data_IF_994494129146
#
_entry.id   IF_994494129146
#
_cell.length_a   1.000
_cell.length_b   1.000
_cell.length_c   1.000
_cell.angle_alpha   90.00
_cell.angle_beta   90.00
_cell.angle_gamma   90.00
#
_symmetry.space_group_name_H-M   'P 1'
#
loop_
_entity.id
_entity.type
_entity.pdbx_description
1 polymer ?
#
# COMPACT_ATOMS: atom_id res chain seq x y z
N UNK A 1 -13.79 -5.95 -15.57
CA UNK A 1 -12.57 -7.01 -14.54
C UNK A 1 -12.71 -6.86 -13.34
N UNK A 2 -13.10 -7.82 -12.58
CA UNK A 2 -13.33 -7.72 -11.23
C UNK A 2 -12.07 -7.32 -10.41
N UNK A 3 -12.25 -6.69 -9.21
CA UNK A 3 -11.30 -5.81 -8.42
C UNK A 3 -10.21 -7.44 -7.81
N UNK A 4 -11.22 -8.68 -7.85
CA UNK A 4 -10.44 -9.82 -6.92
C UNK A 4 -9.28 -10.33 -7.95
N UNK A 5 -9.58 -10.43 -8.85
CA UNK A 5 -8.40 -10.67 -10.45
C UNK A 5 -7.49 -9.89 -10.80
N UNK A 6 -7.38 -8.32 -10.10
CA UNK A 6 -6.53 -7.70 -10.42
C UNK A 6 -5.40 -7.95 -8.97
N UNK A 7 -6.47 -7.89 -7.85
CA UNK A 7 -5.88 -7.79 -6.36
C UNK A 7 -5.24 -9.29 -6.52
N UNK A 8 -5.48 -10.59 -7.04
CA UNK A 8 -4.97 -11.52 -6.70
C UNK A 8 -4.14 -11.91 -7.80
N UNK A 9 -3.36 -11.29 -8.99
CA UNK A 9 -2.46 -10.86 -9.57
C UNK A 9 -1.05 -10.37 -8.90
N UNK A 10 -1.43 -9.02 -8.08
CA UNK A 10 -0.31 -8.30 -7.18
C UNK A 10 -0.19 -8.99 -5.54
N UNK A 11 -1.66 -9.56 -5.55
CA UNK A 11 -1.29 -10.33 -3.95
C UNK A 11 -2.58 -11.62 -4.21
N UNK A 12 -1.94 -12.62 -4.17
CA UNK A 12 -3.04 -13.89 -4.27
C UNK A 12 -3.64 -13.81 -3.32
N UNK A 13 -5.09 -13.62 -3.08
CA UNK A 13 -5.97 -13.69 -2.25
C UNK A 13 -6.15 -15.06 -0.92
N UNK A 14 -5.35 -16.21 -1.58
CA UNK A 14 -5.29 -17.74 -1.41
C UNK A 14 -4.33 -18.38 -0.56
N UNK A 15 -3.65 -17.70 0.30
CA UNK A 15 -2.46 -17.98 1.64
C UNK A 15 -2.99 -18.11 2.77
N UNK A 16 -2.69 -18.84 3.59
CA UNK A 16 -4.09 -19.59 4.26
C UNK A 16 -3.25 -18.38 5.88
N UNK A 17 -3.19 -17.18 5.94
CA UNK A 17 -2.98 -16.38 7.23
C UNK A 17 -1.29 -16.05 7.63
N UNK A 18 -0.99 -17.44 6.56
CA UNK A 18 0.66 -16.78 6.38
C UNK A 18 1.52 -15.90 6.11
N UNK A 19 2.62 -15.56 6.47
CA UNK A 19 3.81 -14.41 5.54
C UNK A 19 3.83 -15.18 4.03
N UNK A 20 3.35 -14.19 3.40
CA UNK A 20 3.34 -14.44 1.84
C UNK A 20 5.07 -14.44 1.83
N UNK A 21 6.23 -14.89 1.21
CA UNK A 21 7.25 -14.97 0.94
C UNK A 21 7.71 -14.17 -0.45
N UNK A 22 8.34 -14.13 -0.79
CA UNK A 22 9.06 -12.84 -2.37
C UNK A 22 7.77 -13.80 -3.31
N UNK A 23 7.88 -14.92 -3.64
CA UNK A 23 7.50 -15.64 -4.78
C UNK A 23 6.09 -15.43 -4.56
N UNK A 24 5.40 -15.23 -3.95
CA UNK A 24 3.79 -15.40 -3.32
C UNK A 24 3.37 -13.66 -3.92
N UNK A 25 4.12 -12.41 -4.23
CA UNK A 25 3.29 -11.28 -4.55
C UNK A 25 3.90 -10.56 -5.41
N UNK A 26 3.47 -9.97 -6.33
CA UNK A 26 3.94 -9.32 -7.59
C UNK A 26 4.08 -7.74 -6.62
N UNK A 27 4.42 -7.38 -5.43
CA UNK A 27 4.05 -5.73 -5.43
C UNK A 27 5.25 -4.84 -5.89
N UNK A 28 6.95 -5.64 -6.21
CA UNK A 28 7.26 -4.96 -6.48
C UNK A 28 6.91 -4.25 -7.97
N UNK A 29 6.47 -4.50 -8.47
CA UNK A 29 5.36 -3.48 -9.72
C UNK A 29 4.72 -2.49 -9.19
N UNK A 30 4.58 -1.87 -7.68
CA UNK A 30 4.44 -0.91 -7.14
C UNK A 30 5.53 -0.14 -7.25
N UNK A 31 6.63 -0.58 -6.35
CA UNK A 31 8.02 -0.23 -6.09
C UNK A 31 9.01 -1.64 -6.02
N UNK A 32 10.04 -1.86 -6.81
CA UNK A 32 11.30 -2.81 -6.41
C UNK A 32 11.49 -3.02 -5.35
N UNK A 33 11.38 -2.48 -4.55
CA UNK A 33 11.97 -1.94 -2.63
C UNK A 33 11.13 -3.25 -2.17
N UNK A 34 9.62 -2.97 -2.61
CA UNK A 34 8.88 -4.11 -1.92
C UNK A 34 8.47 -5.41 -2.31
N UNK A 35 10.09 -5.58 -3.37
CA UNK A 35 10.19 -7.52 -3.65
C UNK A 35 10.60 -7.95 -2.13
N UNK A 36 11.40 -7.34 -1.16
CA UNK A 36 11.86 -7.68 -0.12
C UNK A 36 11.30 -7.29 1.00
N UNK A 37 10.05 -6.94 1.03
CA UNK A 37 9.17 -6.93 2.69
C UNK A 37 8.59 -8.31 3.15
N UNK A 38 8.60 -8.08 4.20
CA UNK A 38 7.22 -8.72 4.81
C UNK A 38 5.92 -7.95 4.30
N UNK A 39 5.50 -8.56 4.65
CA UNK A 39 3.50 -7.57 4.92
C UNK A 39 2.87 -9.17 5.44
N UNK A 40 1.90 -8.22 5.88
CA UNK A 40 0.34 -8.48 6.36
C UNK A 40 -0.83 -8.08 5.73
N UNK A 41 -1.59 -9.35 5.97
CA UNK A 41 -2.81 -9.55 4.66
C UNK A 41 -4.08 -8.52 5.45
N UNK A 42 -5.04 -7.85 4.93
CA UNK A 42 -6.13 -7.21 5.07
C UNK A 42 -7.31 -7.31 5.22
N UNK A 43 -7.25 -9.18 5.11
CA UNK A 43 -8.33 -9.30 5.24
C UNK A 43 -8.71 -9.69 7.16
N UNK A 44 -7.86 -9.25 7.33
CA UNK A 44 -8.03 -9.25 9.27
C UNK A 44 -8.17 -7.79 9.52
N UNK A 45 -9.11 -7.52 10.69
CA UNK A 45 -9.26 -6.76 11.27
C UNK A 45 -8.44 -6.29 12.32
N UNK A 46 -7.55 -4.87 11.98
CA UNK A 46 -6.96 -4.82 12.95
C UNK A 46 -6.39 -5.00 14.42
N UNK A 47 -7.60 -5.65 14.94
CA UNK A 47 -7.57 -5.90 15.81
C UNK A 47 -6.27 -6.98 16.17
N UNK A 48 -6.92 -8.08 15.28
CA UNK A 48 -6.05 -9.19 15.21
C UNK A 48 -3.92 -9.10 15.14
N UNK A 49 -3.76 -7.73 14.79
CA UNK A 49 -2.56 -7.56 14.73
C UNK A 49 -2.02 -6.09 15.31
N UNK A 50 -2.85 -5.23 15.81
CA UNK A 50 -2.53 -4.20 16.86
C UNK A 50 -3.23 -4.33 17.98
N UNK A 51 -2.34 -4.22 19.33
CA UNK A 51 -2.51 -4.32 20.88
C UNK A 51 -3.43 -4.04 21.53
N UNK A 52 -3.64 -2.68 21.07
CA UNK A 52 -4.27 -1.66 21.36
C UNK A 52 -5.71 -0.81 20.29
N UNK A 53 -6.05 -1.77 19.43
CA UNK A 53 -6.96 -1.28 18.44
C UNK A 53 -8.60 -1.90 18.89
N UNK A 54 -9.79 -1.55 19.07
CA UNK A 54 -11.19 -1.95 18.92
C UNK A 54 -11.36 -1.66 16.99
N UNK A 55 -10.82 -1.49 16.13
CA UNK A 55 -10.93 -1.25 15.14
C UNK A 55 -11.45 -2.48 14.45
N UNK A 56 -12.66 -2.77 14.01
CA UNK A 56 -13.30 -3.78 13.21
C UNK A 56 -12.77 -3.52 12.09
N UNK A 57 -12.19 -2.55 11.39
CA UNK A 57 -11.85 -2.50 9.76
C UNK A 57 -11.01 -3.09 9.44
N UNK A 58 -11.44 -3.84 8.24
CA UNK A 58 -10.85 -4.71 7.35
C UNK A 58 -9.92 -3.71 6.32
N UNK A 59 -8.78 -3.41 6.10
CA UNK A 59 -8.43 -3.35 5.01
C UNK A 59 -8.56 -3.00 3.89
N UNK A 60 -8.90 -2.89 2.60
CA UNK A 60 -9.04 -3.91 1.60
C UNK A 60 -7.46 -4.55 0.86
N UNK A 61 -6.52 -3.94 1.85
CA UNK A 61 -5.14 -4.66 1.18
C UNK A 61 -3.86 -4.33 1.87
N UNK A 62 -3.20 -5.18 1.70
CA UNK A 62 -2.09 -5.13 2.25
C UNK A 62 -1.05 -4.05 2.80
N UNK A 63 -0.73 -4.30 4.11
CA UNK A 63 0.08 -3.64 4.85
C UNK A 63 1.29 -3.80 4.91
N UNK A 64 2.36 -3.91 4.36
CA UNK A 64 3.80 -4.11 4.24
C UNK A 64 4.84 -3.11 5.45
N UNK A 65 5.04 -4.26 6.09
CA UNK A 65 6.24 -3.65 6.93
C UNK A 65 7.66 -3.58 6.64
N UNK A 66 8.94 -3.23 6.44
CA UNK A 66 9.64 -3.46 5.99
C UNK A 66 10.33 -3.38 7.09
N UNK A 67 10.96 -5.01 7.30
CA UNK A 67 12.08 -5.64 8.26
C UNK A 67 12.98 -6.30 7.25
N UNK A 68 12.91 -6.59 5.83
CA UNK A 68 14.42 -7.32 5.54
C UNK A 68 14.94 -8.00 6.44
N UNK A 69 14.79 -9.44 6.59
CA UNK A 69 15.63 -9.94 7.62
C UNK A 69 17.08 -9.68 7.57
N UNK A 70 17.83 -9.43 6.44
CA UNK A 70 19.17 -9.02 6.03
C UNK A 70 19.16 -7.67 6.13
N UNK A 71 18.42 -6.69 6.64
CA UNK A 71 18.33 -5.35 7.21
C UNK A 71 18.08 -4.87 8.62
N UNK A 72 17.55 -6.09 9.37
CA UNK A 72 17.07 -5.49 10.58
C UNK A 72 18.29 -4.76 11.12
N UNK A 73 19.02 -3.66 10.96
CA UNK A 73 19.70 -2.76 11.33
C UNK A 73 19.43 -2.29 12.49
N UNK A 74 19.44 -2.04 13.54
CA UNK A 74 18.96 -1.74 15.00
C UNK A 74 19.52 0.15 14.73
N UNK A 75 18.18 0.59 15.06
CA UNK A 75 18.26 2.25 14.71
C UNK A 75 17.56 2.45 13.14
N UNK A 76 16.82 2.41 12.37
CA UNK A 76 16.38 2.71 10.98
C UNK A 76 14.74 2.39 10.95
N UNK A 77 14.61 3.39 11.08
CA UNK A 77 13.34 3.53 11.18
C UNK A 77 12.45 3.72 9.54
N UNK A 78 12.32 2.54 9.10
CA UNK A 78 12.13 2.60 7.72
C UNK A 78 10.46 3.13 7.38
N UNK A 79 10.14 3.30 6.88
CA UNK A 79 8.80 3.52 6.13
C UNK A 79 7.62 2.45 5.85
N UNK A 80 6.43 2.69 6.49
CA UNK A 80 5.91 1.73 6.86
C UNK A 80 4.36 1.90 5.30
N UNK A 81 4.53 0.73 4.49
CA UNK A 81 3.99 1.03 3.17
C UNK A 81 2.59 0.76 3.42
N UNK A 82 1.47 0.90 2.65
CA UNK A 82 -0.23 0.98 2.75
C UNK A 82 -0.46 0.72 1.49
N UNK A 83 -0.77 -0.53 0.79
CA UNK A 83 -1.45 -0.56 -0.44
C UNK A 83 -2.85 -0.60 -0.61
N UNK A 84 -3.81 -0.04 -1.15
CA UNK A 84 -5.31 0.22 -1.33
C UNK A 84 -5.84 -0.12 -2.61
N UNK A 85 -6.33 -1.30 -2.79
CA UNK A 85 -6.80 -1.33 -4.22
C UNK A 85 -8.32 -1.43 -4.70
N UNK A 86 -8.64 0.01 -5.68
CA UNK A 86 -10.30 -0.50 -5.61
C UNK A 86 -10.70 -1.15 -7.12
N UNK A 87 -11.88 -1.71 -6.75
CA UNK A 87 -12.66 -2.03 -7.79
C UNK A 87 -12.24 -1.32 -9.37
N UNK A 88 -11.40 -2.06 -10.24
CA UNK A 88 -11.64 -1.35 -11.45
C UNK A 88 -12.84 -0.86 -12.16
N UNK A 89 -12.34 0.80 -12.69
CA UNK A 89 -14.02 1.21 -13.19
C UNK A 89 -14.67 1.64 -12.42
N UNK A 90 -14.81 1.33 -11.08
CA UNK A 90 -15.39 1.87 -10.02
C UNK A 90 -16.02 3.34 -9.95
N UNK A 91 -17.41 3.41 -10.29
CA UNK A 91 -17.95 4.93 -10.62
C UNK A 91 -18.09 6.00 -9.94
N UNK A 92 -18.46 5.34 -8.54
CA UNK A 92 -18.98 5.81 -7.65
C UNK A 92 -18.12 6.39 -6.46
N UNK A 93 -17.70 7.76 -6.07
CA UNK A 93 -16.70 7.75 -4.87
C UNK A 93 -17.35 9.21 -4.33
N UNK A 94 -16.98 9.71 -3.17
CA UNK A 94 -17.47 10.42 -2.29
C UNK A 94 -16.63 10.98 -1.56
N UNK A 95 -17.17 12.44 -1.05
CA UNK A 95 -16.10 12.89 0.30
C UNK A 95 -15.72 11.40 1.68
N UNK A 96 -17.27 11.38 1.39
CA UNK A 96 -17.31 10.24 2.77
C UNK A 96 -16.66 8.63 2.41
N UNK A 97 -16.40 8.57 1.15
CA UNK A 97 -16.05 7.25 0.55
C UNK A 97 -14.89 7.61 -0.52
N UNK A 98 -13.66 8.45 0.22
CA UNK A 98 -12.38 8.95 -0.43
C UNK A 98 -11.34 7.54 -0.16
N UNK A 99 -10.66 6.75 -1.32
CA UNK A 99 -9.69 6.39 -0.73
C UNK A 99 -8.82 7.23 -0.12
N UNK A 100 -8.19 8.12 -0.92
CA UNK A 100 -7.19 9.27 -0.15
C UNK A 100 -7.39 9.01 1.61
N UNK A 101 -8.40 9.56 1.92
CA UNK A 101 -9.07 9.40 3.38
C UNK A 101 -8.81 8.30 3.94
N UNK A 102 -9.47 6.99 3.21
CA UNK A 102 -9.32 5.35 3.92
C UNK A 102 -7.49 5.56 4.39
N UNK A 103 -6.99 5.57 3.08
CA UNK A 103 -5.61 5.27 3.82
C UNK A 103 -4.91 6.42 4.85
N UNK A 104 -5.59 7.28 5.29
CA UNK A 104 -4.75 8.16 6.20
C UNK A 104 -5.71 8.08 7.21
N UNK A 105 -6.84 7.25 7.48
CA UNK A 105 -7.39 6.56 8.40
C UNK A 105 -6.45 5.35 9.31
N UNK A 106 -6.14 4.51 7.92
CA UNK A 106 -5.30 3.37 8.34
C UNK A 106 -4.27 3.97 8.74
N UNK A 107 -3.38 4.77 8.75
CA UNK A 107 -2.57 5.49 9.30
C UNK A 107 -2.43 6.05 10.56
N UNK A 108 -3.60 6.23 10.78
CA UNK A 108 -4.21 6.55 12.57
C UNK A 108 -4.45 5.38 13.27
N UNK A 109 -5.05 4.25 12.83
CA UNK A 109 -5.27 3.50 13.47
C UNK A 109 -4.07 2.64 13.65
N UNK A 110 -3.09 2.84 12.74
CA UNK A 110 -2.05 1.99 13.29
C UNK A 110 -1.06 2.83 14.22
N UNK A 111 -0.92 3.71 13.95
CA UNK A 111 0.09 4.83 14.82
C UNK A 111 -0.85 4.79 16.61
N UNK A 112 -1.96 4.56 16.40
CA UNK A 112 -2.85 4.83 17.45
C UNK A 112 -2.80 3.47 18.41
N UNK A 113 -2.96 2.35 17.24
CA UNK A 113 -2.97 1.07 17.64
C UNK A 113 -1.74 -0.09 18.87
N UNK A 114 -1.07 1.06 19.31
CA UNK A 114 0.19 0.12 20.24
C UNK A 114 1.21 -0.91 19.71
N UNK A 115 1.53 -1.60 20.23
CA UNK A 115 2.08 -2.75 19.59
C UNK A 115 1.82 -3.57 18.53
N UNK A 116 2.57 -3.72 17.57
CA UNK A 116 1.98 -4.62 16.78
C UNK A 116 2.62 -6.07 16.57
N UNK A 117 1.79 -6.90 16.08
CA UNK A 117 2.32 -8.28 15.68
C UNK A 117 2.97 -8.63 14.60
N UNK A 118 4.27 -8.90 14.07
CA UNK A 118 5.11 -9.14 13.12
C UNK A 118 4.43 -10.66 12.69
N UNK A 119 5.23 -10.89 11.34
CA UNK A 119 4.80 -11.78 11.02
C UNK A 119 5.07 -13.38 11.67
N UNK A 120 6.34 -13.13 12.09
CA UNK A 120 7.00 -14.26 13.37
C UNK A 120 5.82 -14.56 14.43
N UNK A 121 4.62 -13.67 14.47
CA UNK A 121 3.97 -13.48 16.18
C UNK A 121 4.66 -12.69 17.20
N UNK A 122 5.51 -12.10 16.87
CA UNK A 122 6.34 -11.27 17.90
C UNK A 122 5.91 -9.96 17.83
N UNK A 123 4.96 -9.56 19.01
CA UNK A 123 4.98 -8.19 19.21
C UNK A 123 6.44 -7.31 19.06
N UNK A 124 6.28 -6.50 18.44
CA UNK A 124 6.93 -4.83 18.12
C UNK A 124 6.48 -3.71 18.66
N UNK A 125 7.58 -3.13 18.74
CA UNK A 125 6.81 -1.77 19.20
C UNK A 125 6.51 -0.83 18.95
N UNK A 126 5.14 0.03 19.85
CA UNK A 126 4.24 0.84 18.66
C UNK A 126 5.42 1.73 17.47
N UNK A 127 4.61 1.87 16.84
CA UNK A 127 5.23 3.11 15.41
C UNK A 127 5.43 4.87 16.22
N UNK A 128 6.74 4.56 16.12
CA UNK A 128 6.82 6.04 16.23
C UNK A 128 6.14 7.49 15.51
N UNK A 129 6.53 8.66 16.39
CA UNK A 129 5.68 9.95 15.05
C UNK A 129 6.41 9.94 14.07
N UNK A 130 7.92 10.10 14.13
CA UNK A 130 8.84 9.89 13.13
C UNK A 130 9.12 8.85 12.01
N UNK A 131 8.00 7.88 11.88
CA UNK A 131 7.93 6.60 11.20
C UNK A 131 7.26 7.47 10.06
N UNK A 132 7.86 7.01 8.68
CA UNK A 132 6.80 7.94 7.14
C UNK A 132 5.93 6.39 7.04
N UNK A 133 5.17 6.76 6.72
CA UNK A 133 4.21 6.38 5.92
C UNK A 133 4.54 6.65 3.84
N UNK A 134 4.38 5.95 3.10
CA UNK A 134 4.06 5.90 2.23
C UNK A 134 2.81 4.88 1.44
N UNK A 135 1.91 5.76 0.89
CA UNK A 135 0.37 5.02 0.77
C UNK A 135 0.32 4.75 -0.85
N UNK A 136 -0.14 3.50 -1.23
CA UNK A 136 -0.51 3.59 -2.69
C UNK A 136 -2.11 3.53 -2.27
N UNK A 137 -2.75 3.99 -3.18
CA UNK A 137 -3.95 3.85 -3.84
C UNK A 137 -3.97 3.43 -5.46
N UNK A 138 -4.19 2.37 -5.55
CA UNK A 138 -4.62 2.16 -6.85
C UNK A 138 -6.20 1.64 -7.29
N UNK A 139 -6.23 2.68 -8.50
CA UNK A 139 -7.82 2.97 -9.38
C UNK A 139 -7.65 3.17 -10.33
N UNK A 140 -8.93 2.68 -11.12
CA UNK A 140 -8.83 3.56 -12.29
C UNK A 140 -9.71 4.79 -12.36
N UNK A 141 -9.52 5.80 -13.17
CA UNK A 141 -9.65 7.72 -12.75
C UNK A 141 -11.08 7.46 -13.48
N UNK A 142 -11.73 7.00 -12.86
CA UNK A 142 -13.07 7.64 -13.14
C UNK A 142 -13.55 9.54 -12.90
N UNK A 143 -14.54 10.46 -13.37
CA UNK A 143 -14.30 11.50 -13.44
C UNK A 143 -14.89 11.86 -11.49
N UNK A 144 -15.57 10.73 -11.19
CA UNK A 144 -15.89 10.81 -9.61
C UNK A 144 -14.97 10.25 -8.52
N UNK A 145 -13.47 9.53 -9.23
CA UNK A 145 -12.79 9.74 -8.49
C UNK A 145 -11.44 10.97 -8.71
N UNK A 146 -11.38 11.55 -9.95
CA UNK A 146 -10.55 12.58 -10.42
C UNK A 146 -11.24 13.58 -9.49
N UNK A 147 -12.63 13.96 -8.73
CA UNK A 147 -13.16 15.10 -8.36
C UNK A 147 -13.02 14.97 -7.02
N UNK A 148 -13.19 13.39 -6.67
CA UNK A 148 -12.34 13.50 -4.71
C UNK A 148 -10.90 13.96 -4.43
N UNK A 149 -10.09 13.09 -5.14
CA UNK A 149 -8.45 13.00 -5.27
C UNK A 149 -7.91 14.43 -5.63
N UNK A 150 -8.88 15.52 -6.51
CA UNK A 150 -8.37 16.98 -6.76
C UNK A 150 -8.69 17.91 -5.58
N UNK A 151 -9.40 17.42 -4.67
CA UNK A 151 -9.95 18.10 -3.31
C UNK A 151 -9.32 17.56 -1.91
N UNK A 152 -8.66 16.52 -2.16
CA UNK A 152 -7.85 15.66 -1.10
C UNK A 152 -6.01 16.41 -1.39
N UNK A 153 -5.29 15.57 -0.07
CA UNK A 153 -4.22 15.93 0.34
C UNK A 153 -3.35 15.18 -1.07
N UNK A 154 -4.15 14.51 -2.01
CA UNK A 154 -3.14 13.87 -2.88
C UNK A 154 -3.54 14.85 -4.38
N UNK A 155 -3.49 15.94 -4.46
CA UNK A 155 -4.13 16.76 -5.32
C UNK A 155 -2.80 17.14 -6.51
N UNK A 156 -1.92 16.59 -6.49
CA UNK A 156 -0.45 16.98 -7.36
C UNK A 156 -0.67 15.80 -8.23
N UNK A 157 -0.85 16.40 -10.02
CA UNK A 157 -0.06 15.74 -10.81
C UNK A 157 1.55 15.17 -10.58
N UNK A 158 1.28 13.63 -11.04
CA UNK A 158 2.53 13.14 -11.58
C UNK A 158 3.11 13.87 -12.59
N UNK A 159 4.78 13.91 -12.68
CA UNK A 159 5.45 14.60 -13.77
C UNK A 159 4.70 14.03 -15.11
N UNK A 160 4.34 12.86 -15.38
CA UNK A 160 3.47 12.27 -16.77
C UNK A 160 2.00 12.73 -16.47
N UNK A 161 1.42 13.34 -15.61
CA UNK A 161 -0.07 13.60 -15.41
C UNK A 161 -0.83 12.50 -15.22
N UNK A 162 -0.26 11.54 -15.66
CA UNK A 162 -0.80 10.29 -15.75
C UNK A 162 -1.36 9.52 -13.75
N UNK A 163 -0.85 10.11 -13.17
CA UNK A 163 -0.84 10.26 -11.70
C UNK A 163 -1.20 11.40 -10.33
N UNK A 164 -1.42 11.06 -9.32
CA UNK A 164 -2.11 12.00 -8.63
C UNK A 164 -0.95 11.87 -7.38
N UNK A 165 -0.36 12.51 -6.28
CA UNK A 165 0.19 12.81 -4.90
C UNK A 165 0.43 13.42 -4.23
N UNK A 166 0.04 13.40 -3.16
CA UNK A 166 0.65 14.74 -1.99
C UNK A 166 1.41 14.29 -0.64
N UNK A 167 1.26 14.67 0.00
CA UNK A 167 1.85 14.88 1.52
C UNK A 167 0.97 15.51 2.81
N UNK A 168 0.54 14.44 3.17
CA UNK A 168 0.33 14.70 4.83
C UNK A 168 1.16 15.08 5.64
N UNK A 169 1.00 16.20 6.40
CA UNK A 169 2.24 16.53 7.36
C UNK A 169 2.13 15.93 9.07
N UNK A 170 0.50 16.05 8.63
CA UNK A 170 -0.19 15.43 10.42
C UNK A 170 0.24 13.61 10.04
N UNK A 171 0.10 13.25 9.25
CA UNK A 171 0.74 11.59 9.13
C UNK A 171 1.86 10.97 9.04
N UNK A 172 2.63 12.44 8.81
CA UNK A 172 3.93 11.57 8.38
C UNK A 172 3.84 10.60 6.96
N UNK A 173 2.88 11.30 5.92
CA UNK A 173 2.20 10.25 4.92
C UNK A 173 2.03 10.94 3.67
N UNK A 174 3.13 9.88 2.64
CA UNK A 174 3.16 10.04 1.18
C UNK A 174 1.93 9.18 0.83
N UNK A 175 1.12 9.96 0.14
CA UNK A 175 -0.10 8.84 -0.92
C UNK A 175 -0.01 9.53 -2.31
N UNK A 176 -0.16 8.12 -3.03
CA UNK A 176 0.21 7.92 -4.38
C UNK A 176 -0.57 7.67 -4.42
N UNK A 177 -1.95 8.12 -6.26
CA UNK A 177 -3.22 7.58 -6.45
C UNK A 177 -2.60 7.40 -7.83
N UNK A 178 -2.62 5.74 -8.08
CA UNK A 178 -2.23 5.59 -9.55
C UNK A 178 -3.29 4.97 -10.08
N UNK A 179 -3.53 4.60 -11.75
CA UNK A 179 -4.40 3.62 -12.28
C UNK A 179 -3.85 2.42 -12.83
N UNK A 180 -4.44 1.23 -12.54
CA UNK A 180 -3.56 0.24 -12.85
C UNK A 180 -2.77 -0.12 -14.64
N UNK A 181 -3.33 0.69 -15.20
CA UNK A 181 -2.71 0.65 -16.73
C UNK A 181 -1.17 1.52 -16.52
N UNK A 182 -1.15 2.26 -15.46
CA UNK A 182 0.41 3.17 -15.19
C UNK A 182 1.05 2.15 -14.65
N UNK A 183 0.17 1.40 -13.66
CA UNK A 183 1.12 0.58 -12.28
C UNK A 183 2.08 -0.20 -13.60
N UNK A 184 1.48 -1.15 -14.52
CA UNK A 184 2.17 -2.00 -15.11
C UNK A 184 3.04 -1.44 -16.18
N UNK A 185 3.38 -0.38 -16.82
CA UNK A 185 3.95 0.76 -17.56
C UNK A 185 4.99 1.20 -16.64
N UNK A 186 4.96 1.93 -15.50
CA UNK A 186 6.21 2.30 -14.84
C UNK A 186 6.61 1.37 -14.69
N UNK A 187 6.16 0.06 -13.99
CA UNK A 187 7.16 -0.88 -13.70
C UNK A 187 7.93 -1.77 -14.95
N UNK A 188 7.65 -1.80 -15.99
CA UNK A 188 8.43 -2.09 -17.12
C UNK A 188 9.41 -0.82 -17.92
N UNK A 189 9.00 0.49 -17.14
CA UNK A 189 10.06 1.19 -17.29
C UNK A 189 11.18 1.33 -16.72
N UNK A 190 10.69 1.03 -15.08
CA UNK A 190 12.05 0.96 -14.00
C UNK A 190 13.11 -0.35 -14.33
N UNK A 191 12.09 -1.06 -14.85
CA UNK A 191 13.03 -2.72 -15.03
C UNK A 191 13.37 -2.95 -16.40
N UNK A 192 13.70 -1.65 -17.67
CA UNK A 192 13.32 -2.08 -18.49
C UNK A 192 15.74 -2.50 -19.04
N UNK A 193 15.60 -1.22 -18.28
CA UNK A 193 16.97 -2.08 -18.03
C UNK A 193 18.05 -3.48 -18.40
N UNK A 194 17.17 -3.72 -17.15
CA UNK A 194 17.44 -5.31 -16.36
C UNK A 194 16.82 -6.33 -17.70
N UNK A 195 15.61 -5.86 -18.17
CA UNK A 195 14.62 -6.59 -19.24
C UNK A 195 16.06 -6.96 -20.21
N UNK A 196 16.83 -5.56 -20.39
CA UNK A 196 17.96 -5.77 -22.41
C UNK A 196 18.77 -6.75 -21.54
N UNK A 197 18.97 -6.47 -20.44
CA UNK A 197 20.12 -7.30 -19.96
C UNK A 197 20.46 -8.89 -19.74
N UNK A 198 19.03 -9.66 -19.70
CA UNK A 198 18.51 -10.66 -19.47
C UNK A 198 18.25 -11.30 -21.26
N UNK A 199 17.74 -10.46 -21.90
CA UNK A 199 17.59 -10.56 -23.02
C UNK A 199 15.73 -10.74 -23.28
N UNK A 200 14.80 -10.04 -22.91
CA UNK A 200 14.02 -10.45 -22.48
C UNK A 200 13.00 -9.37 -23.39
N UNK A 201 13.04 -8.85 -24.16
CA UNK A 201 12.61 -7.84 -24.64
C UNK A 201 11.37 -8.08 -25.60
#
# INVERSE_FOLDING_TARGET
>A
MREEIVHDLIIPIRSDGEALDYEDHNLWILDDRLAFYSYLKSDKPFTTFLTDSDSTREPDVAVVFDRSLAFDREGTDEPIIIVEFKRPGRPNYSHSDNPVTQVLEYVNIMRNGGAFKDRTGRFRKPIPPSTRFICFVVADFTPKLVEVVSMSIAQNKSADGEGYFGFSPIHNAVVEVLPYNKLLHDARLRNEAFFAKLGLN
#
